data_IF_981954233292
#
_entry.id   IF_981954233292
#
_cell.length_a   1.000
_cell.length_b   1.000
_cell.length_c   1.000
_cell.angle_alpha   90.00
_cell.angle_beta   90.00
_cell.angle_gamma   90.00
#
_symmetry.space_group_name_H-M   'P 1'
#
loop_
_entity.id
_entity.type
_entity.pdbx_description
1 polymer ?
#
# COMPACT_ATOMS: atom_id res chain seq x y z
N UNK A 1 8.25 19.34 -16.03
CA UNK A 1 7.99 18.42 -15.31
C UNK A 1 7.01 17.84 -14.70
N UNK A 2 5.78 17.95 -15.09
CA UNK A 2 4.68 18.03 -13.88
C UNK A 2 4.84 16.25 -13.33
N UNK A 3 4.80 15.87 -11.92
CA UNK A 3 4.77 14.86 -11.77
C UNK A 3 2.90 14.39 -11.65
N UNK A 4 2.27 13.97 -12.19
CA UNK A 4 0.69 13.74 -11.90
C UNK A 4 0.63 13.53 -10.41
N UNK A 5 -0.88 14.06 -9.79
CA UNK A 5 -1.05 13.94 -8.57
C UNK A 5 -1.23 12.34 -8.07
N UNK A 6 -0.48 11.48 -7.31
CA UNK A 6 -0.68 10.60 -6.95
C UNK A 6 -2.39 10.50 -6.82
N UNK A 7 -2.53 9.40 -7.44
CA UNK A 7 -4.67 9.14 -7.71
C UNK A 7 -3.85 7.80 -6.80
N UNK A 8 -5.07 7.79 -4.98
CA UNK A 8 -4.79 6.71 -4.81
C UNK A 8 -6.10 5.97 -4.56
N UNK A 9 -6.22 5.42 -5.30
CA UNK A 9 -7.44 4.27 -5.24
C UNK A 9 -5.99 2.93 -5.65
N UNK A 10 -5.01 2.99 -4.92
CA UNK A 10 -4.43 1.53 -5.01
C UNK A 10 -4.40 0.87 -4.08
N UNK A 11 -4.93 -0.26 -4.59
CA UNK A 11 -5.51 -1.03 -3.33
C UNK A 11 -3.48 -2.02 -2.95
N UNK A 12 -4.26 -2.01 -1.58
CA UNK A 12 -2.61 -2.58 -1.13
C UNK A 12 -3.07 -4.28 -0.71
N UNK A 13 -3.19 -5.06 -1.43
CA UNK A 13 -4.19 -6.81 -1.29
C UNK A 13 -3.45 -6.92 -0.23
N UNK A 14 -1.90 -6.91 0.02
CA UNK A 14 -1.40 -7.71 1.00
C UNK A 14 -0.96 -6.93 2.71
N UNK A 15 -1.17 -7.93 3.70
CA UNK A 15 -0.86 -7.18 5.11
C UNK A 15 0.88 -7.63 5.44
N UNK A 16 1.94 -6.78 6.00
CA UNK A 16 2.83 -7.07 6.22
C UNK A 16 3.05 -7.54 7.61
N UNK A 17 3.24 -8.65 8.14
CA UNK A 17 2.99 -9.50 9.25
C UNK A 17 4.69 -9.84 10.06
N UNK A 18 5.58 -9.16 9.59
CA UNK A 18 7.08 -9.35 10.37
C UNK A 18 6.99 -8.46 11.39
N UNK A 19 7.63 -8.89 12.46
CA UNK A 19 8.02 -7.79 13.64
C UNK A 19 8.94 -7.20 13.47
N UNK A 20 9.97 -7.32 12.11
CA UNK A 20 11.08 -6.22 11.94
C UNK A 20 10.86 -5.38 11.23
N UNK A 21 11.49 -4.17 11.69
CA UNK A 21 11.06 -2.85 10.75
C UNK A 21 9.98 -1.98 11.24
N UNK A 22 9.31 -2.47 12.57
CA UNK A 22 8.10 -1.68 13.32
C UNK A 22 7.05 -1.51 12.11
N UNK A 23 6.76 -2.42 11.62
CA UNK A 23 5.76 -2.40 9.96
C UNK A 23 4.46 -3.46 10.13
N UNK A 24 4.77 -4.40 11.07
CA UNK A 24 3.70 -5.27 11.40
C UNK A 24 2.29 -5.17 11.39
N UNK A 25 1.26 -5.57 10.83
CA UNK A 25 0.19 -5.21 10.35
C UNK A 25 -0.12 -3.89 9.14
N UNK A 26 1.02 -3.41 8.69
CA UNK A 26 0.83 -2.39 7.79
C UNK A 26 0.21 -2.77 6.35
N UNK A 27 -0.85 -2.65 5.50
CA UNK A 27 -1.28 -2.38 4.05
C UNK A 27 -0.19 -2.33 3.57
N UNK A 28 0.51 -2.98 2.70
CA UNK A 28 1.13 -3.08 1.20
C UNK A 28 1.34 -3.86 0.18
N UNK A 29 1.58 -3.23 -1.00
CA UNK A 29 1.70 -3.75 -2.13
C UNK A 29 2.45 -4.04 -2.38
N UNK A 30 3.00 -5.67 -3.64
CA UNK A 30 4.07 -5.87 -3.67
C UNK A 30 4.30 -5.65 -5.55
N UNK A 31 5.34 -4.99 -5.73
CA UNK A 31 6.01 -4.26 -7.01
C UNK A 31 6.53 -4.93 -8.03
N UNK A 32 7.49 -6.09 -7.40
CA UNK A 32 8.33 -6.63 -7.87
C UNK A 32 8.50 -8.09 -7.45
N UNK A 33 9.11 -9.20 -8.43
CA UNK A 33 9.05 -10.73 -7.80
C UNK A 33 10.56 -11.01 -8.15
N UNK A 34 11.03 -11.42 -6.62
CA UNK A 34 13.02 -11.57 -7.26
C UNK A 34 13.09 -13.11 -7.21
N UNK A 35 14.40 -13.05 -7.19
CA UNK A 35 14.95 -14.90 -6.81
C UNK A 35 15.01 -15.14 -5.07
N UNK A 36 14.57 -16.26 -4.93
CA UNK A 36 14.79 -16.58 -3.29
C UNK A 36 13.99 -16.14 -2.68
N UNK A 37 13.20 -16.26 -3.04
CA UNK A 37 11.61 -15.92 -2.40
C UNK A 37 11.25 -14.25 -2.17
N UNK A 38 12.12 -13.61 -2.87
CA UNK A 38 12.35 -12.10 -2.45
C UNK A 38 11.18 -11.37 -2.80
N UNK A 39 10.31 -10.14 -2.33
CA UNK A 39 9.67 -9.39 -3.16
C UNK A 39 10.20 -7.62 -2.88
N UNK A 40 9.73 -6.89 -3.76
CA UNK A 40 9.81 -5.29 -3.41
C UNK A 40 8.43 -5.11 -2.67
N UNK A 41 8.32 -4.60 -2.01
CA UNK A 41 6.92 -3.77 -1.13
C UNK A 41 7.21 -2.48 -1.16
N UNK A 42 5.57 -1.99 -1.61
CA UNK A 42 5.66 -0.24 -0.75
C UNK A 42 4.32 -0.07 0.02
N UNK A 43 4.34 1.05 1.16
CA UNK A 43 3.58 1.12 1.88
C UNK A 43 2.62 1.90 1.18
N UNK A 44 1.62 2.72 2.48
CA UNK A 44 1.17 3.57 2.22
C UNK A 44 2.09 4.88 2.36
N UNK A 45 2.61 4.80 2.87
CA UNK A 45 3.32 6.14 3.60
C UNK A 45 5.08 6.30 1.97
N UNK A 46 4.79 5.38 0.69
CA UNK A 46 5.80 5.59 0.05
C UNK A 46 6.99 4.70 0.69
N UNK A 47 7.49 3.95 1.58
CA UNK A 47 8.15 3.15 1.74
C UNK A 47 8.24 2.14 1.20
N UNK A 48 9.82 1.65 0.56
CA UNK A 48 9.55 0.88 -0.52
C UNK A 48 10.88 -0.21 0.55
N UNK A 49 10.84 -1.10 0.08
CA UNK A 49 11.98 -2.29 1.13
C UNK A 49 11.72 -4.13 0.43
N UNK A 50 12.85 -4.54 0.29
CA UNK A 50 13.03 -5.87 -0.31
C UNK A 50 12.74 -6.59 1.01
N UNK A 51 11.76 -7.54 0.74
CA UNK A 51 11.72 -8.67 2.12
C UNK A 51 11.63 -9.70 1.07
N UNK A 52 11.02 -10.78 2.19
CA UNK A 52 10.59 -12.48 1.73
C UNK A 52 9.36 -12.55 1.43
N UNK A 53 8.51 -13.06 0.85
CA UNK A 53 7.52 -13.14 0.47
C UNK A 53 6.67 -13.74 1.32
N UNK A 54 7.28 -14.54 2.55
CA UNK A 54 6.91 -15.24 3.58
C UNK A 54 6.46 -13.76 4.51
N UNK A 55 6.93 -12.68 4.56
CA UNK A 55 6.59 -12.10 5.02
C UNK A 55 5.07 -10.75 4.93
N UNK A 56 4.53 -11.02 3.89
CA UNK A 56 3.15 -10.69 3.28
C UNK A 56 2.45 -11.96 3.25
N UNK A 57 1.22 -11.45 3.90
CA UNK A 57 -0.27 -12.19 3.77
C UNK A 57 -1.20 -11.40 3.03
N UNK A 58 -1.64 -12.11 1.91
CA UNK A 58 -3.07 -11.78 1.41
C UNK A 58 -3.71 -11.31 2.12
N UNK A 59 -4.73 -10.01 2.29
CA UNK A 59 -5.36 -9.59 2.79
C UNK A 59 -7.17 -10.04 2.33
N UNK A 60 -7.57 -10.54 2.94
CA UNK A 60 -8.79 -11.89 2.37
C UNK A 60 -9.46 -10.50 2.31
N UNK A 61 -9.88 -8.86 2.86
CA UNK A 61 -10.56 -7.86 2.50
C UNK A 61 -9.32 -7.20 3.56
N UNK A 62 -8.63 -6.11 3.03
CA UNK A 62 -8.66 -4.82 3.30
C UNK A 62 -8.80 -3.86 2.02
N UNK A 63 -9.78 -3.28 1.47
CA UNK A 63 -9.90 -2.44 0.61
C UNK A 63 -9.87 -1.07 1.66
N UNK A 64 -8.90 -1.30 1.44
CA UNK A 64 -8.39 0.28 2.82
C UNK A 64 -8.79 1.80 1.55
N UNK A 65 -9.68 1.26 0.91
CA UNK A 65 -10.52 2.59 -0.07
C UNK A 65 -11.21 3.55 1.13
N UNK A 66 -10.09 4.25 1.09
CA UNK A 66 -10.35 5.70 2.08
C UNK A 66 -11.03 6.69 0.22
N UNK A 67 -12.70 6.84 0.19
CA UNK A 67 -13.18 8.01 -0.25
C UNK A 67 -13.05 8.89 0.03
N UNK A 68 -12.11 9.83 -0.13
CA UNK A 68 -12.38 11.38 0.02
C UNK A 68 -11.54 12.22 -0.97
N UNK A 69 -11.63 11.81 -1.83
CA UNK A 69 -11.79 13.12 -2.64
C UNK A 69 -13.25 13.56 -2.05
N UNK A 70 -13.63 14.45 -1.57
CA UNK A 70 -14.67 15.39 -1.00
C UNK A 70 -15.67 15.48 -1.34
N UNK A 71 -16.58 14.79 -0.55
CA UNK A 71 -17.85 15.18 -0.06
C UNK A 71 -17.47 16.76 0.74
N UNK A 72 -17.12 17.49 0.03
CA UNK A 72 -17.61 19.05 0.85
C UNK A 72 -17.41 19.81 -0.15
N UNK A 73 -18.86 20.53 -0.53
CA UNK A 73 -19.69 21.95 -0.21
C UNK A 73 -18.65 23.13 -0.98
N UNK A 74 -18.68 23.38 -2.21
CA UNK A 74 -19.04 24.26 -2.74
C UNK A 74 -20.54 24.68 -3.20
N UNK A 75 -21.19 25.47 -2.68
CA UNK A 75 -21.75 26.71 -2.63
C UNK A 75 -22.32 26.64 -3.88
N UNK A 76 -24.29 26.09 -3.75
CA UNK A 76 -24.94 26.58 -3.33
C UNK A 76 -24.76 28.51 -4.44
N UNK A 77 -26.07 28.66 -4.95
CA UNK A 77 -26.28 30.09 -5.81
C UNK A 77 -25.09 30.23 -6.62
#
# INVERSE_FOLDING_TARGET
MTAAPPTPTETLPYIYRWDRHGRKGQPCKVTARGSMNSCRVEFVDGYIMITSRNAVRKATTVAMTLPLAALSEKGRL
#
